data_IF_890214396757
#
_entry.id   IF_890214396757
#
_cell.length_a   1.000
_cell.length_b   1.000
_cell.length_c   1.000
_cell.angle_alpha   90.00
_cell.angle_beta   90.00
_cell.angle_gamma   90.00
#
_symmetry.space_group_name_H-M   'P 1'
#
loop_
_entity.id
_entity.type
_entity.pdbx_description
1 polymer ?
#
# COMPACT_ATOMS: atom_id res chain seq x y z
N UNK A 1 17.41 14.32 -2.51
CA UNK A 1 16.31 13.04 -2.70
C UNK A 1 15.64 12.83 -1.46
N UNK A 2 14.42 12.63 -1.60
CA UNK A 2 12.84 12.64 -0.58
C UNK A 2 13.09 11.25 -0.29
N UNK A 3 13.11 10.69 0.97
CA UNK A 3 12.27 10.09 1.82
C UNK A 3 10.86 9.87 2.83
N UNK A 4 10.52 9.17 2.59
CA UNK A 4 9.07 8.94 2.88
C UNK A 4 9.26 7.98 4.35
N UNK A 5 8.62 7.83 5.39
CA UNK A 5 8.55 6.57 6.17
C UNK A 5 7.01 6.00 5.42
N UNK A 6 6.81 5.18 5.15
CA UNK A 6 5.79 4.31 5.29
C UNK A 6 5.63 3.22 6.05
N UNK A 7 3.93 3.23 6.21
CA UNK A 7 3.31 1.64 7.41
C UNK A 7 2.24 0.78 6.40
N UNK A 8 2.92 -0.47 6.91
CA UNK A 8 1.86 -1.65 6.03
C UNK A 8 1.67 -2.57 7.32
N UNK A 9 0.31 -2.32 7.20
CA UNK A 9 -0.47 -3.61 8.25
C UNK A 9 -0.37 -4.95 7.50
N UNK A 10 -0.50 -5.78 8.89
CA UNK A 10 -0.21 -7.23 7.82
C UNK A 10 -0.26 -8.09 9.18
N UNK A 11 -0.62 -9.33 8.58
CA UNK A 11 -0.51 -10.83 9.76
C UNK A 11 0.69 -11.24 10.07
N UNK A 12 1.76 -10.57 9.75
CA UNK A 12 3.02 -11.22 9.71
C UNK A 12 4.45 -9.96 9.71
N UNK A 13 5.55 -10.31 10.07
CA UNK A 13 6.60 -9.19 9.93
C UNK A 13 7.15 -9.62 8.40
N UNK A 14 6.87 -8.61 7.93
CA UNK A 14 7.71 -8.01 6.05
C UNK A 14 8.80 -7.63 6.17
N UNK A 15 9.96 -8.89 6.04
CA UNK A 15 11.57 -8.05 6.13
C UNK A 15 11.65 -7.44 5.24
N UNK A 16 11.87 -8.40 3.85
CA UNK A 16 11.43 -7.72 2.24
C UNK A 16 10.43 -7.83 1.46
N UNK A 17 10.20 -6.67 1.24
CA UNK A 17 8.77 -6.09 0.58
C UNK A 17 9.41 -6.55 -0.41
N UNK A 18 8.16 -6.64 -1.04
CA UNK A 18 8.26 -6.86 -2.83
C UNK A 18 7.11 -6.59 -3.65
N UNK A 19 7.10 -6.19 -4.59
CA UNK A 19 6.00 -5.97 -5.56
C UNK A 19 5.34 -6.78 -6.00
N UNK A 20 4.19 -7.35 -5.49
CA UNK A 20 3.93 -8.51 -6.10
C UNK A 20 2.87 -8.69 -7.50
N UNK A 21 3.27 -8.72 -8.31
CA UNK A 21 2.67 -8.65 -9.68
C UNK A 21 1.48 -10.07 -9.76
N UNK A 22 0.32 -9.84 -10.23
CA UNK A 22 -0.59 -10.98 -10.66
C UNK A 22 -1.59 -11.68 -9.28
N UNK A 23 -1.16 -11.20 -7.73
CA UNK A 23 -2.06 -11.25 -6.93
C UNK A 23 -2.88 -10.39 -6.80
N UNK A 24 -4.40 -10.81 -6.80
CA UNK A 24 -4.84 -9.87 -6.70
C UNK A 24 -5.35 -9.38 -5.19
N UNK A 25 -5.06 -8.45 -4.31
CA UNK A 25 -5.42 -7.86 -3.47
C UNK A 25 -6.48 -7.07 -3.22
N UNK A 26 -7.58 -7.81 -3.71
CA UNK A 26 -8.65 -7.21 -3.60
C UNK A 26 -9.21 -5.43 -3.62
N UNK A 27 -8.65 -4.66 -3.24
CA UNK A 27 -8.85 -3.29 -2.55
C UNK A 27 -7.34 -2.52 -3.71
N UNK A 28 -6.75 -3.12 -3.79
CA UNK A 28 -5.59 -2.08 -4.18
C UNK A 28 -4.77 -3.13 -5.43
N UNK A 29 -5.14 -3.70 -5.55
CA UNK A 29 -4.32 -4.95 -7.36
C UNK A 29 -3.15 -4.96 -6.99
N UNK A 30 -2.19 -5.33 -7.75
CA UNK A 30 -0.55 -5.67 -8.03
C UNK A 30 -0.12 -4.35 -7.19
N UNK A 31 1.04 -4.65 -6.19
CA UNK A 31 1.59 -3.77 -6.00
C UNK A 31 2.23 -3.53 -4.39
N UNK A 32 2.74 -3.14 -3.82
CA UNK A 32 3.07 -3.08 -2.82
C UNK A 32 2.45 -1.70 -2.03
N UNK A 33 1.07 -2.00 -0.73
CA UNK A 33 0.22 -0.75 -0.62
C UNK A 33 0.22 -0.81 1.10
N UNK A 34 0.95 0.93 1.37
CA UNK A 34 0.93 1.29 2.44
C UNK A 34 0.51 2.87 2.77
N UNK A 35 0.63 2.95 3.87
CA UNK A 35 -0.08 4.47 4.48
C UNK A 35 1.13 5.51 4.93
N UNK A 36 0.86 6.55 5.05
CA UNK A 36 2.16 7.60 6.03
C UNK A 36 1.89 7.74 7.46
N UNK A 37 0.46 7.18 7.60
CA UNK A 37 -0.42 7.22 8.96
C UNK A 37 -0.39 5.87 9.46
N UNK A 38 0.35 6.18 10.90
CA UNK A 38 0.60 4.93 11.46
C UNK A 38 -0.50 4.68 12.06
N UNK A 39 -1.26 5.13 12.38
CA UNK A 39 -2.43 4.23 13.27
C UNK A 39 -3.50 4.24 12.36
N UNK A 40 -3.59 4.48 10.94
CA UNK A 40 -4.25 3.47 9.64
C UNK A 40 -3.95 1.86 9.53
N UNK A 41 -2.50 1.82 9.37
CA UNK A 41 -1.65 0.95 9.46
C UNK A 41 -2.20 -0.14 10.51
N UNK A 42 -2.65 0.58 11.81
CA UNK A 42 -2.54 -0.56 12.98
C UNK A 42 -4.22 -1.08 12.68
N UNK A 43 -4.83 -0.16 11.97
CA UNK A 43 -6.72 -0.69 12.04
C UNK A 43 -6.58 -1.60 11.36
N UNK A 44 -5.34 -1.54 10.03
CA UNK A 44 -5.49 -2.84 9.15
C UNK A 44 -5.11 -4.00 9.75
N UNK A 45 -4.24 -4.11 10.68
CA UNK A 45 -3.01 -5.05 11.11
C UNK A 45 -4.18 -5.39 12.35
N UNK A 46 -4.98 -5.01 13.18
CA UNK A 46 -6.00 -5.36 13.87
C UNK A 46 -7.45 -6.32 12.74
N UNK A 47 -7.02 -6.62 12.49
CA UNK A 47 -8.21 -7.10 11.34
C UNK A 47 -7.65 -8.65 11.11
N UNK A 48 -6.09 -8.75 11.88
CA UNK A 48 -6.02 -10.03 11.76
C UNK A 48 -5.74 -10.49 13.42
N UNK A 49 -5.45 -12.07 13.26
CA UNK A 49 -5.34 -12.56 14.85
C UNK A 49 -3.65 -12.25 15.43
N UNK A 50 -3.14 -12.10 14.42
CA UNK A 50 -1.31 -11.60 14.83
C UNK A 50 -1.10 -10.21 14.01
N UNK A 51 -1.28 -9.68 14.82
CA UNK A 51 -1.53 -8.16 13.95
C UNK A 51 -0.48 -7.26 14.08
N UNK A 52 0.53 -7.13 12.94
CA UNK A 52 2.43 -6.73 12.96
C UNK A 52 2.07 -5.21 11.94
N UNK A 53 2.17 -4.39 12.62
CA UNK A 53 2.71 -2.91 11.35
C UNK A 53 4.34 -3.05 10.74
N UNK A 54 4.00 -3.32 9.72
CA UNK A 54 5.60 -2.99 9.65
C UNK A 54 6.05 -1.90 8.71
N UNK A 55 7.33 -1.21 9.22
CA UNK A 55 7.59 0.39 8.64
C UNK A 55 8.50 0.25 7.83
N UNK A 56 8.90 0.86 6.87
CA UNK A 56 9.90 1.04 5.60
C UNK A 56 10.01 2.52 5.43
N UNK A 57 11.13 2.59 4.63
CA UNK A 57 12.02 4.32 4.13
C UNK A 57 11.66 3.93 2.39
N UNK A 58 10.44 4.36 2.00
CA UNK A 58 10.64 5.03 0.38
C UNK A 58 11.42 6.15 -0.39
N UNK A 59 12.48 5.98 -1.17
CA UNK A 59 12.83 6.79 -1.77
C UNK A 59 12.52 7.26 -3.01
N UNK A 60 11.65 8.29 -3.27
CA UNK A 60 11.08 9.22 -4.20
C UNK A 60 11.88 8.70 -5.75
N UNK A 61 13.46 9.03 -5.85
CA UNK A 61 14.11 9.16 -6.85
C UNK A 61 14.94 7.46 -6.91
N UNK A 62 13.63 6.87 -6.49
CA UNK A 62 14.18 4.58 -6.93
C UNK A 62 14.28 4.40 -8.04
N UNK A 63 13.20 4.84 -9.65
CA UNK A 63 12.49 4.66 -10.16
C UNK A 63 11.29 4.03 -10.16
N UNK A 64 10.62 3.95 -8.98
CA UNK A 64 9.53 2.78 -8.55
C UNK A 64 8.43 3.71 -8.71
N UNK A 65 7.42 3.50 -9.99
CA UNK A 65 5.89 4.21 -9.88
C UNK A 65 5.08 3.97 -8.70
N UNK A 66 4.84 5.57 -7.57
CA UNK A 66 4.32 5.92 -6.80
C UNK A 66 3.11 6.12 -7.05
N UNK A 67 2.15 5.79 -6.31
CA UNK A 67 1.01 6.55 -6.36
C UNK A 67 0.73 7.16 -5.03
N UNK A 68 0.38 8.01 -5.11
CA UNK A 68 -0.26 8.84 -3.39
C UNK A 68 -1.36 9.28 -3.31
N UNK A 69 -2.39 8.84 -2.79
CA UNK A 69 -3.40 9.37 -2.27
C UNK A 69 -3.56 10.37 -0.98
N UNK A 70 -3.28 11.03 -0.84
CA UNK A 70 -3.35 12.01 0.50
C UNK A 70 -4.80 12.15 1.24
N UNK A 71 -5.87 11.83 0.59
CA UNK A 71 -7.06 11.78 1.39
C UNK A 71 -7.70 11.02 0.37
N UNK A 72 -8.80 10.43 1.31
CA UNK A 72 -10.09 9.56 0.80
C UNK A 72 -10.77 10.48 0.10
N UNK A 73 -10.05 10.63 -1.51
CA UNK A 73 -10.94 11.68 -2.67
C UNK A 73 -11.88 10.30 -3.46
N UNK A 74 -12.68 10.84 -4.03
CA UNK A 74 -13.08 10.67 -5.44
C UNK A 74 -12.53 9.40 -6.03
N UNK A 75 -11.24 10.04 -6.55
CA UNK A 75 -10.08 9.32 -7.31
C UNK A 75 -9.60 8.48 -6.73
N UNK A 76 -9.30 8.36 -5.06
CA UNK A 76 -9.10 7.22 -4.53
C UNK A 76 -9.89 6.26 -4.53
N UNK A 77 -11.48 6.86 -4.18
CA UNK A 77 -12.47 5.60 -4.32
C UNK A 77 -12.54 4.78 -5.86
N UNK A 78 -12.51 5.89 -6.64
CA UNK A 78 -12.72 4.97 -8.30
C UNK A 78 -11.32 4.27 -8.37
N UNK A 79 -10.34 4.30 -7.58
CA UNK A 79 -8.93 3.66 -7.67
C UNK A 79 -9.39 2.44 -7.25
N UNK A 80 -9.91 2.36 -5.95
CA UNK A 80 -10.33 0.65 -5.32
C UNK A 80 -11.69 0.19 -5.97
N UNK A 81 -12.91 0.48 -6.79
CA UNK A 81 -13.84 0.07 -7.43
C UNK A 81 -12.54 -0.36 -8.59
N UNK A 82 -11.87 0.30 -9.69
CA UNK A 82 -11.46 -0.23 -10.85
C UNK A 82 -10.42 -1.76 -10.48
N UNK A 83 -9.71 -1.79 -8.85
CA UNK A 83 -8.58 -2.79 -8.85
C UNK A 83 -9.63 -3.74 -8.10
N UNK A 84 -11.03 -3.47 -7.70
CA UNK A 84 -12.00 -4.68 -7.54
C UNK A 84 -13.00 -5.17 -8.91
N UNK A 85 -12.68 -4.45 -9.78
CA UNK A 85 -13.00 -5.40 -11.04
C UNK A 85 -12.14 -5.99 -12.11
N UNK A 86 -10.63 -5.62 -11.19
CA UNK A 86 -9.44 -6.53 -12.03
C UNK A 86 -9.13 -5.51 -13.23
N UNK A 87 -9.24 -3.90 -12.84
CA UNK A 87 -8.27 -3.36 -13.75
C UNK A 87 -7.46 -3.01 -13.73
N UNK A 88 -6.19 -3.35 -14.82
CA UNK A 88 -4.23 -2.89 -14.41
C UNK A 88 -4.44 -2.02 -13.88
N UNK A 89 -3.16 -1.56 -13.07
CA UNK A 89 -2.40 -0.67 -13.18
C UNK A 89 -1.07 -1.25 -13.14
N UNK A 90 0.03 -0.20 -13.24
CA UNK A 90 1.35 -0.50 -13.13
C UNK A 90 2.30 0.05 -11.90
N UNK A 91 1.29 0.93 -10.95
CA UNK A 91 2.01 1.32 -9.79
C UNK A 91 2.64 0.27 -9.22
N UNK A 92 4.39 0.27 -8.56
CA UNK A 92 4.76 -0.61 -7.65
C UNK A 92 4.26 -0.09 -6.21
N UNK A 93 4.17 1.01 -5.83
CA UNK A 93 3.71 1.21 -4.46
C UNK A 93 2.77 1.98 -4.36
N UNK A 94 1.38 1.79 -3.59
CA UNK A 94 0.27 2.95 -2.93
C UNK A 94 0.01 3.14 -2.38
N UNK A 95 0.12 4.38 -1.76
CA UNK A 95 0.59 5.22 -0.41
C UNK A 95 -1.16 5.91 -0.31
N UNK A 96 -2.05 4.95 0.69
CA UNK A 96 -3.71 5.95 0.86
C UNK A 96 -3.97 5.33 2.08
#
# INVERSE_FOLDING_TARGET
MGKMTVYHGSYTAVENPRIMKGRNTKDFGPGFYCTIIREQAERWAKRYNTPIVNTYTVRLNSGLKVLEFKEMTEEWLDFIIACRHGEPHDYDIVIG
#
